data_IF_523346945737
#
_entry.id   IF_523346945737
#
_cell.length_a   1.000
_cell.length_b   1.000
_cell.length_c   1.000
_cell.angle_alpha   90.00
_cell.angle_beta   90.00
_cell.angle_gamma   90.00
#
_symmetry.space_group_name_H-M   'P 1'
#
loop_
_entity.id
_entity.type
_entity.pdbx_description
1 polymer ?
#
# COMPACT_ATOMS: atom_id res chain seq x y z
N UNK A 1 3.08 -25.91 -9.45
CA UNK A 1 3.85 -24.64 -9.25
C UNK A 1 3.51 -23.33 -10.31
N UNK A 2 2.41 -22.44 -9.63
CA UNK A 2 2.01 -21.46 -10.65
C UNK A 2 2.95 -20.71 -10.12
N UNK A 3 3.43 -20.48 -11.90
CA UNK A 3 4.43 -18.96 -12.21
C UNK A 3 3.58 -17.70 -10.84
N UNK A 4 3.99 -17.18 -10.24
CA UNK A 4 4.18 -15.81 -9.75
C UNK A 4 4.59 -14.49 -10.77
N UNK A 5 3.50 -14.39 -11.50
CA UNK A 5 3.15 -13.49 -12.59
C UNK A 5 4.17 -12.01 -11.91
N UNK A 6 4.89 -11.67 -12.32
CA UNK A 6 5.40 -9.98 -12.15
C UNK A 6 4.36 -9.55 -13.19
N UNK A 7 3.74 -8.24 -12.49
CA UNK A 7 3.34 -7.37 -12.68
C UNK A 7 3.89 -6.01 -12.65
N UNK A 8 3.76 -4.80 -13.62
CA UNK A 8 3.94 -3.42 -12.92
C UNK A 8 2.89 -2.52 -12.44
N UNK A 9 2.73 -2.48 -11.41
CA UNK A 9 1.52 -1.40 -11.22
C UNK A 9 2.27 0.18 -11.12
N UNK A 10 1.26 0.85 -12.12
CA UNK A 10 1.77 2.72 -11.73
C UNK A 10 1.40 3.16 -10.52
N UNK A 11 0.24 2.76 -9.79
CA UNK A 11 -0.53 3.38 -9.28
C UNK A 11 -1.59 4.56 -9.81
N UNK A 12 -1.70 5.02 -11.13
CA UNK A 12 -2.85 5.76 -12.16
C UNK A 12 -4.33 5.18 -11.88
N UNK A 13 -4.16 3.63 -11.59
CA UNK A 13 -5.53 3.24 -10.94
C UNK A 13 -5.25 2.74 -9.77
N UNK A 14 -5.60 3.36 -8.49
CA UNK A 14 -5.90 2.78 -7.52
C UNK A 14 -5.92 1.36 -7.05
N UNK A 15 -7.32 1.37 -7.66
CA UNK A 15 -7.98 -0.24 -7.72
C UNK A 15 -7.30 -1.14 -8.08
N UNK A 16 -6.60 -0.91 -9.23
CA UNK A 16 -6.44 -2.30 -10.48
C UNK A 16 -5.95 -3.71 -9.20
N UNK A 17 -4.63 -3.37 -8.17
CA UNK A 17 -4.90 -4.62 -7.45
C UNK A 17 -6.30 -5.88 -7.49
N UNK A 18 -7.47 -5.33 -6.88
CA UNK A 18 -8.62 -5.44 -6.78
C UNK A 18 -9.19 -5.99 -7.92
N UNK A 19 -8.87 -6.28 -8.73
CA UNK A 19 -8.88 -6.79 -9.94
C UNK A 19 -8.32 -7.80 -10.47
N UNK A 20 -7.06 -8.35 -9.68
CA UNK A 20 -6.32 -9.77 -10.14
C UNK A 20 -6.54 -10.44 -9.58
N UNK A 21 -7.17 -12.03 -10.20
CA UNK A 21 -7.73 -13.20 -9.80
C UNK A 21 -7.07 -13.95 -8.58
N UNK A 22 -5.22 -13.85 -9.31
CA UNK A 22 -4.41 -14.62 -8.31
C UNK A 22 -3.48 -13.54 -8.07
N UNK A 23 -3.06 -14.52 -7.34
CA UNK A 23 -1.94 -13.29 -6.43
C UNK A 23 -0.45 -13.46 -7.52
N UNK A 24 0.17 -12.04 -7.25
CA UNK A 24 0.80 -11.50 -7.94
C UNK A 24 2.32 -11.08 -7.20
N UNK A 25 3.44 -11.27 -7.70
CA UNK A 25 4.40 -10.32 -7.08
C UNK A 25 4.24 -8.77 -8.04
N UNK A 26 4.05 -7.76 -7.69
CA UNK A 26 3.54 -6.08 -8.08
C UNK A 26 4.82 -5.53 -7.93
N UNK A 27 5.58 -4.71 -8.80
CA UNK A 27 6.17 -4.17 -9.19
C UNK A 27 6.09 -2.83 -9.55
N UNK A 28 5.83 -1.84 -8.02
CA UNK A 28 4.89 -0.51 -7.58
C UNK A 28 5.81 0.95 -8.50
N UNK A 29 5.56 1.07 -9.52
CA UNK A 29 6.43 2.13 -10.26
C UNK A 29 5.34 3.76 -10.51
N UNK A 30 5.30 3.97 -9.22
CA UNK A 30 6.57 5.61 -8.80
C UNK A 30 7.21 5.19 -7.93
N UNK A 31 8.48 5.69 -7.32
CA UNK A 31 8.97 5.70 -6.64
C UNK A 31 8.53 6.40 -5.18
N UNK A 32 7.45 5.56 -4.93
CA UNK A 32 6.55 5.97 -3.30
C UNK A 32 7.15 7.57 -2.33
N UNK A 33 8.58 7.60 -2.31
CA UNK A 33 8.71 8.35 -1.51
C UNK A 33 9.77 9.41 -2.39
N UNK A 34 9.69 9.63 -3.56
CA UNK A 34 10.98 11.00 -4.04
C UNK A 34 9.55 11.86 -3.51
N UNK A 35 10.46 13.11 -3.29
CA UNK A 35 9.95 14.07 -2.57
C UNK A 35 8.88 15.16 -3.08
N UNK A 36 9.08 14.88 -4.40
CA UNK A 36 7.98 15.56 -5.44
C UNK A 36 6.21 14.80 -5.34
N UNK A 37 6.49 13.70 -4.85
CA UNK A 37 5.14 12.41 -4.76
C UNK A 37 4.46 13.20 -3.00
N UNK A 38 3.19 13.88 -3.28
CA UNK A 38 2.71 13.79 -2.21
C UNK A 38 2.33 12.83 -1.25
N UNK A 39 2.32 12.91 0.14
CA UNK A 39 2.23 11.92 0.93
C UNK A 39 0.64 11.25 1.31
N UNK A 40 -0.27 12.06 0.75
CA UNK A 40 -1.57 11.50 0.60
C UNK A 40 -1.31 10.39 -0.71
N UNK A 41 -1.06 10.30 -2.19
CA UNK A 41 -0.66 9.51 -2.55
C UNK A 41 -0.09 8.68 -2.28
N UNK A 42 1.18 8.52 -1.45
CA UNK A 42 2.01 7.78 -0.75
C UNK A 42 0.73 6.91 0.52
N UNK A 43 -0.08 7.58 1.41
CA UNK A 43 -1.09 6.62 2.19
C UNK A 43 -1.98 5.94 1.50
N UNK A 44 -2.43 5.98 0.00
CA UNK A 44 -3.30 5.83 -0.53
C UNK A 44 -3.28 4.55 -1.32
N UNK A 45 -1.87 4.58 -1.54
CA UNK A 45 -1.01 3.18 -2.29
C UNK A 45 -0.98 2.15 -1.38
N UNK A 46 -0.38 2.49 -0.27
CA UNK A 46 -0.44 1.67 1.28
C UNK A 46 -1.38 1.35 1.64
N UNK A 47 -1.85 1.68 1.92
CA UNK A 47 -3.84 1.40 2.40
C UNK A 47 -4.21 0.35 0.91
N UNK A 48 -4.21 0.16 0.00
CA UNK A 48 -4.60 -0.71 -1.17
C UNK A 48 -3.34 -2.12 -0.86
N UNK A 49 -2.22 -1.85 -0.73
CA UNK A 49 -1.30 -2.87 -0.20
C UNK A 49 -1.57 -3.97 0.52
N UNK A 50 -2.42 -2.94 1.59
CA UNK A 50 -2.17 -3.62 3.28
C UNK A 50 -3.91 -4.28 3.06
N UNK A 51 -4.88 -3.80 1.77
CA UNK A 51 -5.94 -4.75 1.86
C UNK A 51 -5.94 -5.61 0.57
N UNK A 52 -4.79 -5.62 -0.05
CA UNK A 52 -5.03 -6.62 -0.89
C UNK A 52 -3.38 -7.75 -0.37
N UNK A 53 -3.48 -8.51 0.83
CA UNK A 53 -2.35 -9.16 1.44
C UNK A 53 -2.06 -10.11 0.57
N UNK A 54 -2.69 -10.80 0.08
CA UNK A 54 -2.21 -12.21 -1.10
C UNK A 54 -1.12 -11.49 -1.94
N UNK A 55 -1.05 -10.08 -2.69
CA UNK A 55 -0.18 -9.69 -3.19
C UNK A 55 1.25 -9.86 -2.70
N UNK A 56 2.17 -10.08 -3.11
CA UNK A 56 3.17 -9.28 -3.04
C UNK A 56 3.73 -7.98 -3.82
N UNK A 57 4.06 -6.87 -2.94
CA UNK A 57 4.44 -5.93 -3.66
C UNK A 57 6.12 -5.39 -3.35
N UNK A 58 6.37 -5.26 -4.41
CA UNK A 58 8.06 -4.39 -4.71
C UNK A 58 8.12 -3.08 -4.43
N UNK A 59 9.00 -2.56 -3.55
CA UNK A 59 8.59 -0.67 -3.89
C UNK A 59 10.49 -0.41 -3.93
N UNK A 60 10.65 -0.24 -5.20
CA UNK A 60 12.07 0.47 -5.51
C UNK A 60 12.06 1.79 -5.03
N UNK A 61 13.12 2.18 -4.45
CA UNK A 61 13.17 3.36 -3.89
C UNK A 61 14.73 4.32 -3.50
N UNK A 62 15.32 5.20 -4.46
CA UNK A 62 16.18 5.55 -3.89
C UNK A 62 16.26 6.89 -2.90
N UNK A 63 15.44 6.66 -2.00
CA UNK A 63 14.93 7.52 -0.95
C UNK A 63 14.76 6.86 0.54
N UNK A 64 15.40 5.27 0.69
CA UNK A 64 15.55 4.37 1.88
C UNK A 64 15.12 5.29 3.36
N UNK A 65 15.74 6.34 3.57
CA UNK A 65 15.33 6.92 5.07
C UNK A 65 14.37 7.43 4.94
N UNK A 66 13.62 7.90 3.96
CA UNK A 66 12.42 8.77 3.64
C UNK A 66 11.07 7.31 3.75
N UNK A 67 11.71 5.97 3.69
CA UNK A 67 10.74 5.12 3.71
C UNK A 67 11.06 4.35 5.25
N UNK A 68 11.94 4.41 5.91
CA UNK A 68 12.55 4.10 7.65
C UNK A 68 11.13 4.93 8.14
N UNK A 69 11.65 6.12 8.15
CA UNK A 69 11.15 7.28 8.99
C UNK A 69 9.15 7.07 8.51
N UNK A 70 8.65 7.19 7.56
CA UNK A 70 7.46 7.03 7.05
C UNK A 70 6.93 5.60 7.96
N UNK A 71 7.65 4.29 7.73
CA UNK A 71 7.30 2.84 8.46
C UNK A 71 7.83 3.40 10.35
N UNK A 72 8.41 4.08 10.80
CA UNK A 72 8.72 4.22 12.51
C UNK A 72 7.14 5.29 12.61
N UNK A 73 6.88 6.44 11.94
CA UNK A 73 6.00 6.93 11.88
C UNK A 73 4.82 6.40 11.89
N UNK A 74 3.79 5.58 10.68
CA UNK A 74 2.88 4.82 11.11
C UNK A 74 2.93 3.95 12.27
N UNK A 75 3.90 3.17 12.80
CA UNK A 75 3.55 2.38 13.48
C UNK A 75 3.83 3.11 15.15
N UNK A 76 4.38 4.41 15.12
CA UNK A 76 4.14 4.74 16.57
C UNK A 76 3.19 5.88 16.84
N UNK A 77 2.69 6.96 15.42
CA UNK A 77 2.33 7.98 15.50
C UNK A 77 0.15 7.64 15.40
N UNK A 78 -0.17 7.85 16.58
CA UNK A 78 -1.37 7.35 16.32
C UNK A 78 -2.43 8.41 15.04
N UNK A 79 -1.78 10.07 14.90
CA UNK A 79 -2.23 10.21 14.02
C UNK A 79 -2.06 10.26 12.43
N UNK A 80 -0.71 10.20 12.14
CA UNK A 80 -0.03 9.60 10.93
C UNK A 80 -0.80 7.67 10.35
N UNK A 81 -1.17 6.76 11.28
CA UNK A 81 -2.17 5.87 11.51
C UNK A 81 -3.49 6.38 11.19
N UNK A 82 -4.28 7.28 11.58
CA UNK A 82 -5.60 7.80 11.39
C UNK A 82 -5.70 8.18 9.78
N UNK A 83 -4.51 9.36 9.39
CA UNK A 83 -4.38 9.46 8.44
C UNK A 83 -4.45 8.56 7.34
N UNK A 84 -3.48 7.45 7.40
CA UNK A 84 -3.63 6.35 6.75
C UNK A 84 -5.07 5.53 6.25
N UNK A 85 -5.56 5.10 7.83
CA UNK A 85 -6.66 4.64 7.98
C UNK A 85 -7.85 5.62 7.02
N UNK A 86 -7.73 6.53 6.95
CA UNK A 86 -8.85 7.35 6.01
C UNK A 86 -8.76 7.07 4.91
N UNK A 87 -7.55 7.28 4.22
CA UNK A 87 -7.22 6.01 3.21
C UNK A 87 -7.81 4.53 2.34
N UNK A 88 -7.87 3.58 3.85
CA UNK A 88 -8.16 2.59 3.70
C UNK A 88 -9.56 2.40 3.49
N UNK A 89 -10.24 3.37 4.59
CA UNK A 89 -11.64 3.70 4.47
C UNK A 89 -12.18 4.17 3.18
N UNK A 90 -11.75 4.97 2.49
CA UNK A 90 -11.92 5.62 1.15
C UNK A 90 -12.17 4.44 0.30
N UNK A 91 -11.17 3.96 -0.21
CA UNK A 91 -11.35 2.45 -0.53
C UNK A 91 -12.37 1.38 -0.49
N UNK A 92 -11.94 1.29 0.54
CA UNK A 92 -13.43 -0.07 0.72
C UNK A 92 -14.67 0.67 0.26
N UNK A 93 -15.06 1.55 1.10
CA UNK A 93 -16.46 2.47 0.53
C UNK A 93 -16.46 2.63 -0.90
N UNK A 94 -15.36 2.63 -1.93
CA UNK A 94 -15.36 2.27 -3.49
C UNK A 94 -15.90 1.28 -4.02
N UNK A 95 -15.40 0.24 -2.90
CA UNK A 95 -15.63 -1.45 -3.43
C UNK A 95 -16.92 -1.80 -2.84
N UNK A 96 -17.53 -0.93 -2.20
CA UNK A 96 -18.68 -1.33 -1.63
C UNK A 96 -18.68 -1.70 -0.15
N UNK A 97 -17.49 -2.33 0.23
CA UNK A 97 -16.84 -3.03 1.51
C UNK A 97 -16.55 -1.73 2.55
N UNK A 98 -17.71 -1.21 3.02
CA UNK A 98 -17.59 -0.26 4.58
C UNK A 98 -17.74 -0.91 5.55
N UNK A 99 -18.07 -2.05 6.14
CA UNK A 99 -18.04 -2.12 7.08
C UNK A 99 -17.18 -3.07 7.36
N UNK A 100 -15.81 -3.43 6.62
CA UNK A 100 -14.28 -3.32 6.57
C UNK A 100 -13.79 -2.30 7.44
N UNK A 101 -14.20 -1.10 7.71
CA UNK A 101 -13.33 -0.21 8.23
C UNK A 101 -13.38 0.30 9.22
N UNK A 102 -13.79 -0.36 10.06
CA UNK A 102 -13.90 -0.37 11.56
C UNK A 102 -12.94 -1.67 11.95
N UNK A 103 -12.67 -2.40 11.09
CA UNK A 103 -11.47 -3.95 11.99
C UNK A 103 -10.21 -3.29 12.19
N UNK A 104 -9.61 -3.82 12.64
CA UNK A 104 -8.01 -3.91 13.46
C UNK A 104 -7.57 -3.37 11.81
N UNK A 105 -6.57 -2.59 12.01
CA UNK A 105 -5.75 -2.34 11.28
C UNK A 105 -4.78 -3.16 11.20
N UNK A 106 -3.60 -3.27 10.01
CA UNK A 106 -2.52 -4.00 10.32
C UNK A 106 -1.37 -4.37 10.97
N UNK A 107 -0.32 -4.87 10.96
CA UNK A 107 1.03 -4.62 11.22
C UNK A 107 1.92 -3.97 10.92
N UNK A 108 2.55 -2.84 11.10
CA UNK A 108 3.66 -2.26 10.55
C UNK A 108 5.02 -2.87 10.73
N UNK A 109 5.84 -3.12 9.59
CA UNK A 109 5.37 -2.80 8.62
C UNK A 109 4.87 -3.77 7.99
N UNK A 110 4.05 -3.55 6.63
CA UNK A 110 3.11 -4.67 5.82
C UNK A 110 3.92 -6.04 5.48
N UNK A 111 3.52 -7.13 5.61
CA UNK A 111 4.58 -8.68 5.97
C UNK A 111 4.32 -8.81 4.04
N UNK A 112 3.57 -8.07 3.23
CA UNK A 112 3.14 -8.45 1.76
C UNK A 112 3.73 -7.21 0.97
N UNK A 113 5.18 -5.95 1.99
CA UNK A 113 5.83 -4.95 1.13
C UNK A 113 7.39 -5.52 1.46
N UNK A 114 7.89 -5.54 0.19
CA UNK A 114 9.16 -5.37 -0.03
C UNK A 114 10.28 -4.78 -0.14
N UNK A 115 10.99 -4.09 0.12
CA UNK A 115 11.61 -2.85 -0.71
C UNK A 115 12.95 -3.65 -1.25
N UNK A 116 13.15 -2.69 -2.38
CA UNK A 116 14.91 -2.78 -3.02
C UNK A 116 15.48 -1.45 -2.79
#
# INVERSE_FOLDING_TARGET
MTQNQEVTWSCDILLEPFSWKDPKTVRVQPDLFEPEIRNALRDRVFAAMALCPEHRFWLRTAYPQLYSQYIEQIAHDRLEWLAWRVSASKILEELGRREEAAGEGPAWPLPNVDVE
#
